data_IF_988888946974
#
_entry.id   IF_988888946974
#
_cell.length_a   1.000
_cell.length_b   1.000
_cell.length_c   1.000
_cell.angle_alpha   90.00
_cell.angle_beta   90.00
_cell.angle_gamma   90.00
#
_symmetry.space_group_name_H-M   'P 1'
#
loop_
_entity.id
_entity.type
_entity.pdbx_description
1 polymer ?
#
# COMPACT_ATOMS: atom_id res chain seq x y z
N UNK A 1 -10.50 1.13 23.54
CA UNK A 1 -10.95 0.34 23.11
C UNK A 1 -10.40 -1.06 22.37
N UNK A 2 -10.36 -2.28 23.13
CA UNK A 2 -9.75 -3.75 22.60
C UNK A 2 -10.43 -4.43 22.13
N UNK A 3 -9.94 -4.73 20.97
CA UNK A 3 -10.99 -6.07 19.94
C UNK A 3 -10.33 -7.32 20.57
N UNK A 4 -10.70 -8.37 21.26
CA UNK A 4 -10.65 -9.72 21.53
C UNK A 4 -11.34 -10.26 20.05
N UNK A 5 -9.68 -11.15 19.75
CA UNK A 5 -10.28 -12.35 18.80
C UNK A 5 -10.84 -13.22 19.59
N UNK A 6 -11.87 -13.91 19.57
CA UNK A 6 -12.32 -15.00 20.10
C UNK A 6 -12.00 -16.15 18.72
N UNK A 7 -10.85 -16.80 19.12
CA UNK A 7 -10.70 -18.24 18.68
C UNK A 7 -11.48 -18.88 19.55
N UNK A 8 -12.10 -19.76 19.22
CA UNK A 8 -12.89 -20.99 19.87
C UNK A 8 -12.42 -22.23 19.37
N UNK A 9 -11.46 -23.39 19.77
CA UNK A 9 -10.99 -24.58 18.92
C UNK A 9 -12.70 -25.37 19.65
N UNK A 10 -13.59 -25.66 19.63
CA UNK A 10 -14.28 -27.16 19.82
C UNK A 10 -13.89 -28.20 19.77
N UNK A 11 -13.26 -28.53 20.69
CA UNK A 11 -12.83 -29.70 21.26
C UNK A 11 -13.95 -31.02 21.72
N UNK A 12 -13.81 -32.35 20.51
CA UNK A 12 -14.46 -33.15 20.52
C UNK A 12 -14.27 -34.45 21.64
N UNK A 13 -14.74 -33.85 22.91
CA UNK A 13 -14.62 -35.08 24.18
C UNK A 13 -15.37 -33.95 25.98
N UNK A 14 -16.43 -33.94 26.11
CA UNK A 14 -16.23 -33.03 26.88
C UNK A 14 -15.76 -33.95 28.45
N UNK A 15 -14.61 -33.89 29.32
CA UNK A 15 -14.89 -34.26 30.60
C UNK A 15 -13.26 -33.84 31.35
N UNK A 16 -12.95 -33.32 32.75
CA UNK A 16 -12.36 -31.85 33.71
C UNK A 16 -11.44 -33.46 33.85
N UNK A 17 -10.08 -32.27 34.04
CA UNK A 17 -9.24 -32.23 34.93
C UNK A 17 -8.89 -31.29 35.98
N UNK A 18 -8.73 -31.69 37.13
CA UNK A 18 -8.83 -30.10 38.10
C UNK A 18 -7.22 -30.89 38.81
N UNK A 19 -6.59 -29.67 39.43
CA UNK A 19 -5.75 -29.14 40.14
C UNK A 19 -4.10 -29.61 39.55
N UNK A 20 -3.15 -29.00 40.33
CA UNK A 20 -2.10 -29.08 41.17
C UNK A 20 -0.77 -28.03 40.51
N UNK A 21 -0.42 -27.51 41.50
CA UNK A 21 0.38 -26.76 41.66
C UNK A 21 0.85 -24.81 41.27
N UNK A 22 0.89 -24.43 42.11
CA UNK A 22 1.35 -23.11 42.09
C UNK A 22 3.04 -23.29 42.78
N UNK A 23 3.66 -22.75 41.40
CA UNK A 23 5.41 -22.34 41.29
C UNK A 23 5.33 -21.20 41.11
N UNK A 24 6.42 -20.34 41.66
CA UNK A 24 6.58 -19.23 41.51
C UNK A 24 6.70 -17.68 41.00
N UNK A 25 5.89 -16.57 41.25
CA UNK A 25 6.24 -15.72 41.03
C UNK A 25 7.66 -14.93 40.30
N UNK A 26 7.90 -15.64 39.23
CA UNK A 26 8.91 -14.91 38.44
C UNK A 26 8.97 -13.51 38.24
N UNK A 27 9.19 -12.47 39.15
CA UNK A 27 10.21 -11.20 38.99
C UNK A 27 10.56 -11.05 37.69
N UNK A 28 9.70 -10.52 36.75
CA UNK A 28 10.63 -10.34 35.34
C UNK A 28 11.25 -8.91 35.91
N UNK A 29 12.26 -8.42 36.40
CA UNK A 29 12.97 -7.38 36.43
C UNK A 29 13.02 -6.45 34.84
N UNK A 30 12.43 -5.52 35.20
CA UNK A 30 11.80 -4.70 34.51
C UNK A 30 13.25 -3.73 34.06
N UNK A 31 14.03 -4.12 32.73
CA UNK A 31 14.91 -3.57 32.18
C UNK A 31 15.53 -3.98 31.09
N UNK A 32 14.58 -3.48 30.20
CA UNK A 32 14.54 -3.20 28.97
C UNK A 32 14.23 -1.60 28.33
N UNK A 33 15.57 -0.99 28.73
CA UNK A 33 16.15 0.51 28.69
C UNK A 33 15.19 0.83 26.62
N UNK A 34 14.31 1.83 27.12
CA UNK A 34 14.31 2.47 25.37
C UNK A 34 15.15 2.52 24.77
N UNK A 35 15.97 1.54 23.72
CA UNK A 35 16.51 2.15 22.50
C UNK A 35 15.20 2.30 21.29
N UNK A 36 13.95 2.63 21.48
CA UNK A 36 12.95 2.37 20.28
C UNK A 36 12.68 3.55 19.77
N UNK A 37 13.91 4.67 18.99
CA UNK A 37 13.39 5.72 18.18
C UNK A 37 14.50 5.70 16.78
N UNK A 38 15.89 4.83 17.10
CA UNK A 38 16.64 4.79 15.82
C UNK A 38 16.22 3.78 15.11
N UNK A 39 15.99 2.67 15.59
CA UNK A 39 15.59 1.05 15.30
C UNK A 39 14.50 1.43 14.13
N UNK A 40 13.21 1.54 14.43
CA UNK A 40 11.97 2.11 13.68
C UNK A 40 12.06 2.63 13.05
N UNK A 41 12.72 3.71 13.08
CA UNK A 41 12.88 5.13 11.89
C UNK A 41 13.69 4.00 10.86
N UNK A 42 14.93 3.44 11.05
CA UNK A 42 15.93 3.22 10.16
C UNK A 42 15.08 1.14 9.49
N UNK A 43 14.16 0.51 10.68
CA UNK A 43 13.16 -0.14 9.61
C UNK A 43 12.33 -0.05 8.39
N UNK A 44 11.92 1.24 9.11
CA UNK A 44 10.57 1.75 7.94
C UNK A 44 11.12 2.31 6.96
N UNK A 45 12.39 3.12 6.95
CA UNK A 45 12.89 3.57 5.74
C UNK A 45 13.75 2.53 5.21
N UNK A 46 13.65 1.23 5.65
CA UNK A 46 14.54 0.14 4.59
C UNK A 46 13.17 -1.08 4.13
N UNK A 47 12.18 -0.97 5.06
CA UNK A 47 10.76 -1.65 4.72
C UNK A 47 10.37 -0.45 3.02
N UNK A 48 10.44 0.98 3.35
CA UNK A 48 9.87 1.78 2.03
C UNK A 48 10.84 1.47 1.26
N UNK A 49 12.31 1.49 1.24
CA UNK A 49 13.25 1.22 -0.07
C UNK A 49 13.35 0.01 -0.59
N UNK A 50 13.04 -0.88 -0.09
CA UNK A 50 12.07 -2.20 -0.15
C UNK A 50 10.97 -2.14 -1.42
N UNK A 51 10.01 -1.73 -0.82
CA UNK A 51 8.84 -1.38 -1.85
C UNK A 51 8.98 -0.47 -2.91
N UNK A 52 9.77 0.44 -2.76
CA UNK A 52 9.87 1.26 -3.76
C UNK A 52 10.84 0.47 -5.11
N UNK A 53 11.74 -0.02 -4.84
CA UNK A 53 12.61 -0.89 -5.61
C UNK A 53 11.94 -2.14 -6.10
N UNK A 54 11.14 -2.80 -5.45
CA UNK A 54 10.33 -3.40 -6.33
C UNK A 54 9.47 -3.00 -7.22
N UNK A 55 9.07 -1.33 -6.91
CA UNK A 55 8.06 -0.99 -7.85
C UNK A 55 8.72 -0.29 -9.26
N UNK A 56 10.14 -0.05 -8.82
CA UNK A 56 10.95 0.07 -10.28
C UNK A 56 11.69 -1.07 -11.27
N UNK A 57 11.35 -2.08 -10.33
CA UNK A 57 12.29 -3.15 -10.68
C UNK A 57 10.88 -3.92 -11.58
N UNK A 58 9.63 -3.45 -11.49
CA UNK A 58 8.58 -3.58 -12.12
C UNK A 58 8.37 -2.97 -13.84
N UNK A 59 9.25 -1.81 -13.81
CA UNK A 59 9.02 -0.88 -14.57
C UNK A 59 10.79 -1.78 -15.90
N UNK A 60 11.45 -2.19 -14.95
CA UNK A 60 12.52 -2.95 -15.66
C UNK A 60 11.95 -4.10 -16.32
N UNK A 61 11.18 -4.63 -15.73
CA UNK A 61 10.73 -5.92 -16.12
C UNK A 61 9.98 -5.95 -17.41
N UNK A 62 9.39 -5.06 -17.09
CA UNK A 62 8.16 -4.95 -18.00
C UNK A 62 7.95 -3.61 -18.73
N UNK A 63 9.15 -3.31 -19.67
CA UNK A 63 8.81 -1.79 -20.51
C UNK A 63 7.65 -1.68 -21.37
N UNK A 64 7.55 -2.56 -21.68
CA UNK A 64 6.59 -2.78 -23.01
C UNK A 64 5.09 -2.86 -22.39
N UNK A 65 5.08 -3.12 -21.00
CA UNK A 65 3.65 -2.87 -20.98
C UNK A 65 2.92 -2.15 -20.99
N UNK A 66 2.25 -1.99 -21.72
CA UNK A 66 0.87 -1.19 -22.62
C UNK A 66 -0.40 -0.94 -22.09
N UNK A 67 -0.56 -0.16 -21.52
CA UNK A 67 -1.94 0.91 -21.08
C UNK A 67 -3.16 1.41 -22.16
N UNK A 68 -4.10 1.11 -21.97
CA UNK A 68 -5.18 1.86 -22.97
C UNK A 68 -4.97 3.97 -22.39
N UNK A 69 -4.69 4.51 -23.41
CA UNK A 69 -4.50 6.11 -22.94
C UNK A 69 -5.87 6.71 -23.15
N UNK A 70 -6.51 6.94 -21.75
CA UNK A 70 -7.42 7.90 -21.48
C UNK A 70 -6.75 9.17 -21.10
N UNK A 71 -5.69 9.52 -21.28
CA UNK A 71 -5.53 11.47 -21.08
C UNK A 71 -6.18 11.74 -22.45
N UNK A 72 -6.41 12.99 -21.64
CA UNK A 72 -6.31 14.44 -23.15
C UNK A 72 -5.59 14.35 -24.01
N UNK A 73 -4.89 14.01 -24.24
CA UNK A 73 -3.71 14.14 -24.94
C UNK A 73 -3.46 13.51 -26.54
N UNK A 74 -3.73 11.69 -26.36
CA UNK A 74 -4.16 11.16 -27.53
C UNK A 74 -4.51 10.00 -27.08
N UNK A 75 -4.83 8.86 -28.08
CA UNK A 75 -6.16 7.92 -28.66
C UNK A 75 -5.60 7.03 -28.61
N UNK A 76 -4.32 6.73 -27.86
CA UNK A 76 -3.23 5.19 -28.56
C UNK A 76 -2.70 4.68 -27.14
N UNK A 77 -2.23 3.46 -27.07
CA UNK A 77 -1.89 2.58 -25.69
C UNK A 77 -0.34 3.62 -25.20
N UNK A 78 -0.12 3.56 -23.97
CA UNK A 78 0.84 4.41 -23.48
C UNK A 78 1.51 3.31 -22.58
N UNK A 79 2.69 3.43 -22.38
CA UNK A 79 3.60 2.22 -21.70
C UNK A 79 3.75 2.95 -20.26
N UNK A 80 3.78 2.12 -18.95
CA UNK A 80 3.62 2.43 -17.80
C UNK A 80 4.71 3.15 -17.58
N UNK A 81 5.60 2.58 -17.86
CA UNK A 81 7.16 3.81 -17.68
C UNK A 81 6.99 5.28 -18.03
N UNK A 82 6.16 5.64 -19.16
CA UNK A 82 5.97 7.23 -19.47
C UNK A 82 4.54 7.58 -18.76
N UNK A 83 3.92 6.97 -18.00
CA UNK A 83 3.44 7.94 -16.82
C UNK A 83 3.96 8.52 -16.17
N UNK A 84 5.56 8.26 -15.96
CA UNK A 84 6.48 9.55 -15.26
C UNK A 84 6.06 10.65 -15.91
N UNK A 85 5.15 10.87 -16.90
CA UNK A 85 5.14 12.55 -17.54
C UNK A 85 4.01 12.78 -16.70
N UNK A 86 3.49 13.84 -15.85
CA UNK A 86 2.54 14.36 -15.43
C UNK A 86 1.24 14.37 -16.40
N UNK A 87 1.11 14.73 -17.83
CA UNK A 87 0.51 14.86 -18.85
C UNK A 87 -0.52 13.56 -19.12
N UNK A 88 0.93 12.62 -19.24
CA UNK A 88 0.16 11.03 -19.63
C UNK A 88 -0.46 10.51 -18.55
N UNK A 89 0.07 10.94 -17.02
CA UNK A 89 -0.22 10.54 -15.74
C UNK A 89 -2.14 10.69 -15.48
N UNK A 90 -2.70 11.68 -16.02
CA UNK A 90 -3.64 12.36 -16.24
C UNK A 90 -4.65 11.66 -16.68
N UNK A 91 -5.61 10.66 -16.17
CA UNK A 91 -6.81 10.41 -16.69
C UNK A 91 -6.21 8.86 -16.96
N UNK A 92 -5.23 8.03 -16.51
CA UNK A 92 -4.55 7.09 -16.32
C UNK A 92 -5.08 5.90 -15.45
N UNK A 93 -5.10 6.76 -14.27
CA UNK A 93 -4.79 6.37 -12.58
C UNK A 93 -5.94 4.57 -13.14
N UNK A 94 -7.18 5.10 -13.18
CA UNK A 94 -8.08 3.34 -13.63
C UNK A 94 -7.29 2.55 -14.60
N UNK A 95 -7.41 2.83 -15.96
CA UNK A 95 -6.44 1.91 -16.49
C UNK A 95 -5.17 1.53 -15.77
N UNK A 96 -4.04 2.04 -15.55
CA UNK A 96 -2.61 1.25 -14.95
C UNK A 96 -3.07 0.61 -13.93
N UNK A 97 -3.47 1.18 -12.86
CA UNK A 97 -3.81 0.29 -11.92
C UNK A 97 -3.94 -1.35 -12.37
N UNK A 98 -5.81 -1.33 -13.08
CA UNK A 98 -6.28 -2.49 -13.34
C UNK A 98 -5.12 -3.16 -14.49
N UNK A 99 -4.32 -2.62 -15.28
CA UNK A 99 -3.18 -3.26 -16.13
C UNK A 99 -2.58 -3.62 -15.54
N UNK A 100 -1.80 -3.15 -14.55
CA UNK A 100 -0.75 -3.69 -13.21
C UNK A 100 -1.51 -4.97 -12.41
N UNK A 101 -2.34 -5.27 -12.33
CA UNK A 101 -2.83 -5.61 -11.13
C UNK A 101 -3.14 -7.12 -11.63
N UNK A 102 -3.92 -6.83 -13.36
CA UNK A 102 -4.26 -8.15 -13.81
C UNK A 102 -2.94 -8.97 -14.74
N UNK A 103 -2.09 -7.97 -15.28
CA UNK A 103 -0.79 -8.79 -15.63
C UNK A 103 0.12 -8.89 -14.47
N UNK A 104 1.03 -8.23 -13.83
CA UNK A 104 1.52 -8.13 -12.81
C UNK A 104 1.00 -8.86 -11.46
N UNK A 105 1.44 -10.09 -10.79
CA UNK A 105 1.17 -10.50 -9.63
C UNK A 105 1.97 -9.60 -8.22
N UNK A 106 1.01 -9.87 -7.47
CA UNK A 106 1.70 -10.13 -6.05
C UNK A 106 3.34 -9.37 -5.56
N UNK A 107 3.55 -10.33 -5.81
CA UNK A 107 4.70 -11.43 -5.81
C UNK A 107 5.81 -10.47 -6.42
N UNK A 108 6.04 -9.78 -7.81
CA UNK A 108 6.28 -8.66 -8.53
C UNK A 108 6.74 -7.96 -7.23
N UNK A 109 6.05 -7.05 -6.47
CA UNK A 109 5.97 -6.02 -5.58
C UNK A 109 6.47 -6.30 -4.60
N UNK A 110 6.79 -8.02 -4.48
CA UNK A 110 7.42 -8.22 -2.78
C UNK A 110 6.34 -8.47 -1.64
N UNK A 111 4.79 -8.01 -2.32
CA UNK A 111 3.55 -8.49 -1.78
C UNK A 111 3.24 -9.84 -1.46
N UNK A 112 1.92 -10.25 -0.99
CA UNK A 112 1.41 -11.06 -0.58
C UNK A 112 -0.22 -11.18 -0.87
N UNK A 113 -0.27 -9.82 -1.48
CA UNK A 113 -1.72 -9.38 -2.20
C UNK A 113 -1.97 -8.18 -3.19
N UNK A 114 -2.50 -7.81 -3.96
CA UNK A 114 -2.77 -6.68 -4.55
C UNK A 114 -4.44 -6.56 -4.32
N UNK A 115 -4.57 -5.01 -4.51
CA UNK A 115 -6.02 -4.79 -4.46
C UNK A 115 -6.09 -3.76 -5.24
N UNK A 116 -7.47 -2.82 -5.59
CA UNK A 116 -7.64 -1.17 -5.90
C UNK A 116 -7.57 -0.43 -4.34
N UNK A 117 -7.18 0.87 -4.47
CA UNK A 117 -7.62 1.48 -3.72
C UNK A 117 -8.24 2.52 -4.49
N UNK A 118 -9.60 3.42 -3.85
CA UNK A 118 -10.21 4.25 -4.69
C UNK A 118 -10.20 5.46 -3.64
N UNK A 119 -9.86 6.68 -4.20
CA UNK A 119 -10.47 8.24 -3.26
C UNK A 119 -11.19 8.85 -4.20
N UNK A 120 -12.79 9.58 -3.79
CA UNK A 120 -13.06 10.02 -4.69
C UNK A 120 -13.30 11.56 -3.79
N UNK A 121 -12.82 12.63 -5.16
CA UNK A 121 -13.35 14.26 -4.64
C UNK A 121 -14.83 14.42 -3.61
N UNK A 122 -14.71 14.92 -2.28
CA UNK A 122 -15.79 14.66 -1.43
C UNK A 122 -16.90 16.06 -2.25
N UNK A 123 -17.05 16.92 -3.22
CA UNK A 123 -18.01 17.98 -3.57
C UNK A 123 -17.92 17.81 -5.72
N UNK A 124 -16.91 17.74 -6.05
CA UNK A 124 -16.41 18.32 -7.65
C UNK A 124 -16.91 17.32 -8.78
N UNK A 125 -17.07 15.43 -7.86
CA UNK A 125 -16.63 14.49 -8.68
C UNK A 125 -15.29 14.01 -9.36
N UNK A 126 -15.49 12.95 -9.38
CA UNK A 126 -14.10 12.57 -9.95
C UNK A 126 -12.76 11.69 -8.68
N UNK A 127 -12.37 10.73 -9.32
CA UNK A 127 -11.67 9.51 -8.36
C UNK A 127 -10.06 9.36 -9.26
N UNK A 128 -9.18 8.82 -8.64
CA UNK A 128 -8.08 8.57 -8.26
C UNK A 128 -7.73 7.19 -7.83
N UNK A 129 -7.37 6.62 -8.76
CA UNK A 129 -7.12 4.93 -8.58
C UNK A 129 -5.74 4.86 -8.18
N UNK A 130 -5.27 3.83 -7.41
CA UNK A 130 -3.62 3.36 -7.03
C UNK A 130 -4.27 1.87 -6.59
N UNK A 131 -2.71 0.97 -6.99
CA UNK A 131 -2.70 -0.28 -6.29
C UNK A 131 -2.64 -0.29 -4.77
N UNK A 132 -3.17 -0.71 -4.18
CA UNK A 132 -3.13 -1.62 -2.68
C UNK A 132 -2.26 -2.78 -2.70
N UNK A 133 -1.26 -2.94 -2.29
CA UNK A 133 -0.42 -3.55 -2.30
C UNK A 133 -0.44 -3.98 -0.27
N UNK A 134 -0.24 -5.64 0.12
CA UNK A 134 0.33 -5.87 1.26
C UNK A 134 0.92 -7.26 1.52
N UNK A 135 1.45 -6.80 2.92
CA UNK A 135 2.74 -7.72 2.93
C UNK A 135 3.09 -8.00 4.63
N UNK A 136 3.84 -8.58 5.21
CA UNK A 136 3.92 -9.32 6.52
C UNK A 136 4.12 -7.72 7.59
N UNK A 137 4.49 -7.05 6.66
CA UNK A 137 4.82 -5.08 7.53
C UNK A 137 3.52 -4.49 7.30
N UNK A 138 2.81 -4.89 6.71
CA UNK A 138 1.15 -3.95 6.70
C UNK A 138 1.48 -3.13 5.05
N UNK A 139 0.02 -2.54 5.06
CA UNK A 139 -0.17 -2.31 3.49
C UNK A 139 0.32 -1.19 3.10
N UNK A 140 0.48 -0.60 1.99
CA UNK A 140 1.29 0.54 0.96
C UNK A 140 0.28 0.59 -0.11
N UNK A 141 0.71 1.62 -0.93
CA UNK A 141 -0.16 2.05 -2.09
C UNK A 141 1.38 2.12 -2.86
N UNK A 142 1.28 1.86 -4.27
CA UNK A 142 1.42 1.51 -5.56
C UNK A 142 0.92 2.73 -6.64
N UNK A 143 1.63 4.09 -6.77
CA UNK A 143 0.96 4.80 -7.85
C UNK A 143 1.72 5.45 -9.11
N UNK A 144 1.47 4.64 -10.13
CA UNK A 144 2.50 5.06 -10.92
C UNK A 144 1.61 6.22 -11.43
N UNK A 145 0.55 7.04 -11.37
CA UNK A 145 -0.15 8.56 -11.63
C UNK A 145 -0.31 9.29 -10.49
N UNK A 146 0.62 9.39 -9.57
CA UNK A 146 0.49 10.08 -8.49
C UNK A 146 0.80 12.26 -9.02
N UNK A 147 1.68 11.96 -10.02
CA UNK A 147 2.42 13.22 -10.70
C UNK A 147 1.11 13.49 -11.38
N UNK A 148 -0.07 13.27 -12.01
CA UNK A 148 -0.70 13.90 -12.27
C UNK A 148 -1.79 15.09 -11.44
N UNK A 149 -1.13 15.14 -9.83
CA UNK A 149 -1.22 16.21 -9.13
C UNK A 149 -0.12 16.73 -8.46
N UNK A 150 1.24 16.46 -8.48
CA UNK A 150 2.16 17.22 -8.82
C UNK A 150 3.19 16.69 -9.50
N UNK A 151 4.12 17.12 -10.31
CA UNK A 151 4.79 16.81 -11.38
C UNK A 151 6.05 16.26 -10.89
N UNK A 152 6.75 16.74 -9.84
CA UNK A 152 7.84 16.69 -8.79
C UNK A 152 7.73 15.84 -8.07
N UNK A 153 6.81 14.83 -7.85
CA UNK A 153 6.53 13.54 -6.74
C UNK A 153 6.87 12.48 -7.65
N UNK A 154 8.08 11.69 -6.55
CA UNK A 154 8.82 10.36 -7.03
C UNK A 154 7.96 9.59 -8.19
N UNK A 155 8.44 8.53 -8.93
CA UNK A 155 8.26 8.01 -9.63
C UNK A 155 8.97 6.51 -9.69
N UNK A 156 8.07 5.59 -10.04
CA UNK A 156 6.66 5.52 -9.20
C UNK A 156 6.90 5.60 -7.70
N UNK A 157 5.31 6.35 -7.35
CA UNK A 157 5.07 7.05 -6.00
C UNK A 157 4.78 5.76 -5.38
N UNK A 158 5.01 5.83 -3.73
CA UNK A 158 5.55 4.46 -3.29
C UNK A 158 5.40 4.57 -1.84
N UNK A 159 4.02 4.28 -1.19
CA UNK A 159 4.09 5.46 0.41
C UNK A 159 2.76 4.31 0.96
N UNK A 160 2.93 5.32 2.91
CA UNK A 160 1.61 4.35 3.86
C UNK A 160 0.64 4.82 3.11
N UNK A 161 -0.75 4.13 2.87
CA UNK A 161 -2.19 4.45 2.94
C UNK A 161 -2.33 5.65 3.11
N UNK A 162 -2.03 6.11 4.71
CA UNK A 162 -2.78 7.52 4.92
C UNK A 162 -1.40 8.38 4.87
N UNK A 163 -0.29 7.96 4.30
CA UNK A 163 0.83 9.28 3.65
C UNK A 163 0.37 9.44 2.21
N UNK A 164 0.19 8.61 1.79
CA UNK A 164 -0.84 8.04 -0.18
C UNK A 164 -1.96 9.48 0.10
N UNK A 165 -2.90 9.30 0.50
CA UNK A 165 -3.55 10.06 0.60
C UNK A 165 -3.57 11.43 1.13
N UNK A 166 -2.83 11.75 2.12
CA UNK A 166 -2.50 13.30 2.79
C UNK A 166 -1.88 14.26 1.35
N UNK A 167 -0.49 13.19 0.94
CA UNK A 167 0.05 13.65 -0.52
C UNK A 167 -1.46 14.52 -1.87
N UNK A 168 -1.81 13.29 -2.12
CA UNK A 168 -2.78 13.15 -2.82
C UNK A 168 -3.87 15.00 -2.72
N UNK A 169 -4.42 14.42 -0.94
CA UNK A 169 -4.85 15.87 -0.59
C UNK A 169 -4.67 16.98 -1.27
N UNK A 170 -3.09 17.04 -0.42
CA UNK A 170 -2.45 18.39 -0.76
C UNK A 170 -2.10 19.05 -2.07
N UNK A 171 -1.50 17.62 -3.28
CA UNK A 171 -1.46 18.17 -4.43
C UNK A 171 -2.24 18.50 -5.23
N UNK A 172 -3.66 17.79 -4.64
CA UNK A 172 -5.19 17.94 -5.60
C UNK A 172 -5.38 19.56 -5.12
N UNK A 173 -5.02 19.71 -3.78
CA UNK A 173 -6.03 21.05 -3.04
C UNK A 173 -7.63 20.52 -2.66
N UNK A 174 -7.63 19.62 -2.48
CA UNK A 174 -9.14 19.00 -2.54
C UNK A 174 -8.91 18.31 -1.35
N UNK A 175 -10.34 17.87 -0.86
CA UNK A 175 -10.51 16.57 0.35
C UNK A 175 -11.10 15.17 -0.39
N UNK A 176 -10.52 14.28 -0.14
CA UNK A 176 -10.76 13.20 -0.28
C UNK A 176 -11.04 12.35 0.61
N UNK A 177 -12.18 11.04 -0.08
CA UNK A 177 -13.06 10.10 1.02
C UNK A 177 -12.77 8.86 0.10
N UNK A 178 -12.11 7.82 1.11
CA UNK A 178 -12.31 6.85 0.85
C UNK A 178 -13.30 6.23 0.23
N UNK A 179 -13.66 5.42 -0.91
CA UNK A 179 -14.65 4.32 -0.96
C UNK A 179 -14.75 3.04 0.30
N UNK A 180 -16.01 2.90 0.35
CA UNK A 180 -16.29 1.83 1.85
C UNK A 180 -16.31 0.23 0.76
#
# INVERSE_FOLDING_TARGET
>A
MSFVATDHPRGAAGRFIPDVRAEPAITLNSQFAPSDGLDLEQATATIHARRLQAARDVLAEYPDLEIMDHSPARQHTVRLEELGDPRLALGNCWAATNEVIEQIGAAEFGADWLDEITIRRARLGGQHVAILAGDRDGSFVIDYTARQFHPDLPFPYVAGVDEWKVVVERASGTRWVADD
#
